data_IF_963746118642
#
_entry.id   IF_963746118642
#
_cell.length_a   1.000
_cell.length_b   1.000
_cell.length_c   1.000
_cell.angle_alpha   90.00
_cell.angle_beta   90.00
_cell.angle_gamma   90.00
#
_symmetry.space_group_name_H-M   'P 1'
#
loop_
_entity.id
_entity.type
_entity.pdbx_description
1 polymer ?
#
# COMPACT_ATOMS: atom_id res chain seq x y z
N UNK A 1 -20.13 -9.04 -2.22
CA UNK A 1 -18.80 -8.35 -2.43
C UNK A 1 -18.56 -6.65 -2.88
N UNK A 2 -17.87 -6.31 -2.88
CA UNK A 2 -17.87 -4.44 -3.32
C UNK A 2 -17.98 -4.32 -5.00
N UNK A 3 -17.64 -5.78 -5.52
CA UNK A 3 -18.30 -5.89 -6.82
C UNK A 3 -19.91 -6.03 -6.98
N UNK A 4 -20.73 -6.09 -5.90
CA UNK A 4 -22.05 -5.86 -6.35
C UNK A 4 -22.66 -4.87 -5.81
N UNK A 5 -22.12 -3.80 -5.02
CA UNK A 5 -22.55 -2.37 -4.84
C UNK A 5 -22.35 -1.79 -6.36
N UNK A 6 -23.16 -0.47 -6.74
CA UNK A 6 -23.01 0.62 -7.68
C UNK A 6 -21.77 0.99 -7.44
N UNK A 7 -21.01 1.52 -8.27
CA UNK A 7 -19.92 2.70 -7.99
C UNK A 7 -20.62 3.84 -8.15
N UNK A 8 -19.65 4.71 -7.65
CA UNK A 8 -19.89 6.19 -7.75
C UNK A 8 -18.72 6.72 -7.63
N UNK A 9 -18.55 7.90 -8.62
CA UNK A 9 -17.54 8.42 -9.21
C UNK A 9 -16.61 8.93 -8.05
N UNK A 10 -15.01 8.66 -7.80
CA UNK A 10 -14.61 9.25 -7.16
C UNK A 10 -13.92 10.93 -7.29
N UNK A 11 -13.84 11.65 -6.46
CA UNK A 11 -12.99 12.62 -6.57
C UNK A 11 -11.14 12.22 -6.67
N UNK A 12 -11.02 13.35 -7.45
CA UNK A 12 -9.34 13.25 -7.64
C UNK A 12 -8.93 12.97 -6.67
N UNK A 13 -9.04 13.81 -4.92
CA UNK A 13 -8.45 13.00 -3.89
C UNK A 13 -8.58 11.77 -3.47
N UNK A 14 -9.60 11.36 -3.88
CA UNK A 14 -10.28 9.73 -3.47
C UNK A 14 -8.81 8.80 -4.46
N UNK A 15 -9.00 9.00 -5.39
CA UNK A 15 -7.83 8.31 -6.44
C UNK A 15 -6.32 8.06 -5.72
N UNK A 16 -6.00 9.96 -5.33
CA UNK A 16 -4.91 9.85 -4.82
C UNK A 16 -4.73 9.19 -3.67
N UNK A 17 -5.56 8.64 -2.53
CA UNK A 17 -5.65 7.98 -1.68
C UNK A 17 -5.59 6.91 -1.71
N UNK A 18 -6.14 6.37 -2.79
CA UNK A 18 -6.23 4.90 -3.03
C UNK A 18 -4.87 4.57 -3.70
N UNK A 19 -4.27 5.26 -4.87
CA UNK A 19 -3.08 5.42 -4.64
C UNK A 19 -1.58 5.28 -3.73
N UNK A 20 -1.92 6.21 -3.37
CA UNK A 20 -0.87 6.86 -1.43
C UNK A 20 -1.26 5.57 -0.93
N UNK A 21 -2.52 4.86 -0.63
CA UNK A 21 -2.51 3.47 0.33
C UNK A 21 -2.09 2.32 -0.17
N UNK A 22 -2.32 2.26 -1.35
CA UNK A 22 -1.28 0.59 -1.53
C UNK A 22 0.08 0.95 -1.70
N UNK A 23 0.57 2.12 -2.14
CA UNK A 23 2.49 2.44 -1.83
C UNK A 23 2.75 2.58 -0.04
N UNK A 24 1.56 2.62 0.70
CA UNK A 24 1.81 3.05 1.94
C UNK A 24 2.19 1.38 2.48
N UNK A 25 1.35 0.54 2.16
CA UNK A 25 0.98 -1.41 2.54
C UNK A 25 2.20 -1.98 1.77
N UNK A 26 2.84 -1.20 0.67
CA UNK A 26 3.52 -1.95 0.11
C UNK A 26 4.84 -1.28 0.38
N UNK A 27 5.11 -0.62 1.50
CA UNK A 27 6.33 -0.02 1.88
C UNK A 27 5.77 -1.00 3.29
N UNK A 28 5.36 -0.94 4.19
CA UNK A 28 5.17 -1.18 5.08
C UNK A 28 5.47 -2.59 5.18
N UNK A 29 5.05 -3.62 4.26
CA UNK A 29 5.32 -5.10 3.74
C UNK A 29 6.63 -5.15 3.56
N UNK A 30 7.49 -4.58 2.80
CA UNK A 30 8.60 -4.46 2.44
C UNK A 30 9.41 -3.99 3.79
N UNK A 31 9.08 -3.19 4.56
CA UNK A 31 9.85 -2.90 5.83
C UNK A 31 9.81 -4.27 6.55
N UNK A 32 9.17 -4.57 6.60
CA UNK A 32 8.42 -6.17 7.84
C UNK A 32 9.64 -7.12 7.38
N UNK A 33 9.22 -7.63 5.81
CA UNK A 33 10.20 -8.45 5.11
C UNK A 33 11.73 -8.40 5.78
N UNK A 34 12.20 -7.14 5.69
CA UNK A 34 13.56 -6.16 6.07
C UNK A 34 13.69 -6.65 7.55
N UNK A 35 12.99 -6.48 8.49
CA UNK A 35 12.63 -6.68 9.57
C UNK A 35 13.29 -8.33 10.22
N UNK A 36 12.23 -9.40 9.51
CA UNK A 36 12.22 -10.30 9.23
C UNK A 36 13.72 -11.46 8.74
N UNK A 37 14.27 -10.67 7.86
CA UNK A 37 15.32 -10.61 7.40
C UNK A 37 17.02 -10.97 8.69
N UNK A 38 16.56 -9.62 9.14
CA UNK A 38 17.50 -9.31 9.96
C UNK A 38 17.37 -9.46 12.00
N UNK A 39 16.38 -9.81 11.91
CA UNK A 39 16.10 -10.62 13.18
C UNK A 39 15.43 -11.73 13.65
N UNK A 40 14.77 -12.40 12.53
CA UNK A 40 14.91 -13.78 12.50
C UNK A 40 13.50 -13.88 13.43
N UNK A 41 12.49 -12.46 13.60
CA UNK A 41 11.18 -13.22 14.72
C UNK A 41 10.52 -13.10 13.56
N UNK A 42 9.42 -14.74 14.18
CA UNK A 42 7.96 -14.57 13.03
C UNK A 42 7.20 -13.13 12.89
N UNK A 43 6.90 -12.56 14.06
CA UNK A 43 5.65 -11.72 14.06
C UNK A 43 5.74 -10.88 12.56
N UNK A 44 7.18 -10.43 12.39
CA UNK A 44 7.68 -9.36 11.14
C UNK A 44 6.85 -10.09 9.94
N UNK A 45 7.04 -11.59 9.57
CA UNK A 45 6.77 -12.11 8.55
C UNK A 45 5.16 -12.27 8.84
N UNK A 46 4.81 -12.45 9.82
CA UNK A 46 3.01 -12.28 9.96
C UNK A 46 2.58 -10.78 9.27
N UNK A 47 3.07 -9.99 10.02
CA UNK A 47 2.37 -8.71 9.85
C UNK A 47 3.04 -8.29 8.03
N UNK A 48 3.75 -8.65 7.26
CA UNK A 48 3.95 -8.40 6.25
C UNK A 48 2.96 -9.66 5.34
N UNK A 49 2.36 -10.84 6.12
CA UNK A 49 1.28 -11.28 5.19
C UNK A 49 0.35 -10.59 5.49
N UNK A 50 -0.39 -9.67 6.64
CA UNK A 50 -1.04 -9.17 6.13
C UNK A 50 -1.48 -7.90 5.77
N UNK A 51 0.10 -7.18 5.56
CA UNK A 51 -0.27 -6.13 4.75
C UNK A 51 0.15 -6.27 3.34
N UNK A 52 0.14 -7.49 2.64
CA UNK A 52 -0.09 -8.43 1.67
C UNK A 52 -1.64 -8.42 1.10
N UNK A 53 -2.74 -8.67 2.75
CA UNK A 53 -3.81 -8.66 2.26
C UNK A 53 -4.34 -7.09 1.98
N UNK A 54 -3.46 -6.47 2.68
CA UNK A 54 -4.20 -4.89 2.58
C UNK A 54 -3.87 -4.65 1.25
N UNK A 55 -2.83 -4.62 0.50
CA UNK A 55 -2.40 -4.70 -0.60
C UNK A 55 -3.85 -4.92 -1.58
N UNK A 56 -4.08 -6.55 -1.66
CA UNK A 56 -4.82 -7.34 -2.38
C UNK A 56 -6.16 -6.71 -1.48
N UNK A 57 -6.37 -5.99 -1.05
CA UNK A 57 -7.92 -5.51 -0.62
C UNK A 57 -7.97 -4.14 -1.38
N UNK A 58 -7.02 -3.52 -1.88
CA UNK A 58 -6.96 -1.96 -2.31
C UNK A 58 -6.64 -2.23 -3.48
N UNK A 59 -6.13 -3.42 -4.41
CA UNK A 59 -5.99 -3.33 -5.76
C UNK A 59 -7.53 -3.72 -6.07
N UNK A 60 -8.29 -4.51 -6.09
CA UNK A 60 -9.98 -4.49 -5.60
C UNK A 60 -10.80 -2.94 -5.89
N UNK A 61 -10.33 -2.26 -4.67
CA UNK A 61 -10.45 -0.71 -5.45
C UNK A 61 -9.72 -0.12 -5.88
N UNK A 62 -9.16 -0.36 -6.33
CA UNK A 62 -7.92 0.33 -7.56
C UNK A 62 -8.39 -0.68 -9.25
N UNK A 63 -8.64 -1.57 -9.28
CA UNK A 63 -9.26 -2.28 -10.75
C UNK A 63 -10.92 -1.84 -10.79
N UNK A 64 -11.38 -1.65 -9.85
CA UNK A 64 -12.99 -1.24 -9.90
C UNK A 64 -12.92 0.08 -10.47
N UNK A 65 -11.86 1.02 -9.88
CA UNK A 65 -11.60 2.07 -10.34
C UNK A 65 -11.15 2.43 -11.90
N UNK A 66 -10.78 1.33 -12.33
CA UNK A 66 -9.85 2.05 -13.36
C UNK A 66 -8.69 2.63 -13.24
N UNK A 67 -8.22 2.39 -11.90
CA UNK A 67 -6.30 2.81 -11.91
C UNK A 67 -5.45 2.30 -12.10
N UNK A 68 -4.45 2.56 -12.03
CA UNK A 68 -2.97 1.74 -12.12
C UNK A 68 -3.34 1.65 -10.79
N UNK A 69 -2.15 0.31 -10.66
CA UNK A 69 -1.24 -0.17 -9.46
C UNK A 69 0.35 0.65 -9.65
N UNK A 70 0.09 1.32 -8.51
CA UNK A 70 1.57 1.76 -7.95
C UNK A 70 2.30 0.62 -8.15
N UNK A 71 3.95 0.96 -8.68
CA UNK A 71 4.86 0.44 -9.02
C UNK A 71 6.23 0.34 -8.06
N UNK A 72 5.85 1.10 -6.85
CA UNK A 72 6.63 1.38 -5.64
C UNK A 72 6.08 2.57 -4.98
N UNK A 73 7.05 3.05 -4.30
CA UNK A 73 6.73 3.85 -2.93
C UNK A 73 5.80 5.34 -3.33
N UNK A 74 6.10 5.79 -4.30
CA UNK A 74 5.59 7.05 -4.57
C UNK A 74 6.24 7.86 -3.63
N UNK A 75 5.44 9.05 -3.72
CA UNK A 75 6.00 10.16 -2.70
C UNK A 75 6.25 9.91 -1.10
N UNK A 76 6.13 8.49 -0.49
CA UNK A 76 6.66 8.46 0.28
C UNK A 76 8.42 8.14 0.67
N UNK A 77 8.83 8.03 -0.54
CA UNK A 77 10.90 8.05 -0.44
C UNK A 77 11.07 9.31 -0.38
N UNK A 78 10.31 10.42 -0.97
CA UNK A 78 10.67 11.62 -0.98
C UNK A 78 10.26 12.22 0.36
N UNK A 79 9.64 12.00 0.92
CA UNK A 79 8.78 12.25 2.08
C UNK A 79 10.04 11.48 3.25
N UNK A 80 10.60 10.88 3.06
CA UNK A 80 11.46 9.94 4.14
C UNK A 80 12.95 10.83 3.34
N UNK A 81 13.36 11.00 2.48
CA UNK A 81 14.14 11.61 1.88
C UNK A 81 14.52 12.91 2.50
N UNK A 82 13.39 13.91 2.68
CA UNK A 82 12.82 15.20 3.58
C UNK A 82 13.17 15.21 4.92
N UNK A 83 13.21 13.95 5.57
CA UNK A 83 12.94 13.90 6.53
C UNK A 83 13.96 13.70 7.33
N UNK A 84 15.45 13.16 6.65
CA UNK A 84 16.46 12.27 7.17
C UNK A 84 18.01 14.05 6.68
N UNK A 85 17.15 14.97 6.30
CA UNK A 85 18.01 15.59 5.23
C UNK A 85 17.65 16.68 6.69
N UNK A 86 17.34 16.83 7.44
CA UNK A 86 17.52 17.86 8.89
C UNK A 86 17.98 17.11 9.91
#
# INVERSE_FOLDING_TARGET
>A
MIADIPASDLSDKEKEILSYGYSEELLARDVYNYLYELYGEEIFSRIADSEQKHMEAVEVLLDRYELDIPSGYGDLQSTYEALIAE
#
